data_IF_995753825220
#
_entry.id   IF_995753825220
#
_cell.length_a   1.000
_cell.length_b   1.000
_cell.length_c   1.000
_cell.angle_alpha   90.00
_cell.angle_beta   90.00
_cell.angle_gamma   90.00
#
_symmetry.space_group_name_H-M   'P 1'
#
loop_
_entity.id
_entity.type
_entity.pdbx_description
1 polymer ?
#
# COMPACT_ATOMS: atom_id res chain seq x y z
N UNK A 1 -8.49 49.90 11.00
CA UNK A 1 -9.42 48.55 11.63
C UNK A 1 -8.48 48.12 12.87
N UNK A 2 -8.87 48.87 13.87
CA UNK A 2 -8.49 48.15 15.31
C UNK A 2 -9.10 46.73 15.63
N UNK A 3 -7.78 45.96 15.27
CA UNK A 3 -7.97 45.26 15.74
C UNK A 3 -7.92 44.67 17.71
N UNK A 4 -9.02 44.30 18.03
CA UNK A 4 -8.90 44.42 19.42
C UNK A 4 -8.36 43.20 20.30
N UNK A 5 -7.23 43.52 20.87
CA UNK A 5 -5.91 42.28 21.56
C UNK A 5 -7.17 41.50 22.40
N UNK A 6 -8.62 41.54 22.57
CA UNK A 6 -9.09 40.35 23.01
C UNK A 6 -9.94 39.75 22.12
N UNK A 7 -10.55 40.51 21.31
CA UNK A 7 -10.80 39.33 20.23
C UNK A 7 -9.80 38.28 19.88
N UNK A 8 -8.14 38.62 19.41
CA UNK A 8 -7.14 37.97 19.20
C UNK A 8 -7.13 36.82 20.10
N UNK A 9 -7.48 37.11 21.33
CA UNK A 9 -6.77 36.29 22.55
C UNK A 9 -8.48 35.34 22.03
N UNK A 10 -9.29 35.95 22.30
CA UNK A 10 -10.61 34.38 22.26
C UNK A 10 -10.18 34.03 21.23
N UNK A 11 -9.86 34.48 19.93
CA UNK A 11 -9.92 33.41 18.50
C UNK A 11 -8.50 32.42 18.83
N UNK A 12 -7.47 33.06 19.32
CA UNK A 12 -6.48 31.91 19.65
C UNK A 12 -7.29 30.91 20.61
N UNK A 13 -8.05 31.31 21.75
CA UNK A 13 -8.44 30.21 22.76
C UNK A 13 -9.56 29.36 22.45
N UNK A 14 -10.25 29.81 21.40
CA UNK A 14 -11.54 28.98 20.35
C UNK A 14 -10.57 28.10 19.48
N UNK A 15 -9.35 28.39 18.59
CA UNK A 15 -8.82 27.42 17.93
C UNK A 15 -7.96 26.61 18.48
N UNK A 16 -7.45 26.90 19.67
CA UNK A 16 -6.51 25.63 20.61
C UNK A 16 -7.37 24.91 21.44
N UNK A 17 -8.55 25.43 21.93
CA UNK A 17 -9.60 24.53 22.53
C UNK A 17 -10.04 23.02 21.53
N UNK A 18 -10.74 23.93 20.55
CA UNK A 18 -10.70 23.12 19.23
C UNK A 18 -9.56 21.80 18.77
N UNK A 19 -8.68 22.44 18.81
CA UNK A 19 -7.53 21.50 18.62
C UNK A 19 -7.53 20.32 19.73
N UNK A 20 -7.35 20.85 21.11
CA UNK A 20 -7.03 19.84 21.98
C UNK A 20 -8.30 19.43 21.92
N UNK A 21 -9.62 19.55 21.96
CA UNK A 21 -10.69 18.50 21.59
C UNK A 21 -10.47 17.10 20.48
N UNK A 22 -10.10 17.85 19.17
CA UNK A 22 -10.08 17.00 18.13
C UNK A 22 -8.48 15.79 18.15
N UNK A 23 -7.85 16.48 18.79
CA UNK A 23 -6.45 16.17 19.04
C UNK A 23 -6.55 14.68 20.32
N UNK A 24 -7.26 14.67 20.83
CA UNK A 24 -7.94 14.05 22.14
C UNK A 24 -8.45 12.81 21.76
N UNK A 25 -9.53 13.64 21.10
CA UNK A 25 -10.57 12.19 20.42
C UNK A 25 -9.53 11.42 19.33
N UNK A 26 -9.03 12.11 18.57
CA UNK A 26 -7.84 11.28 17.29
C UNK A 26 -7.22 10.51 18.74
N UNK A 27 -6.55 10.54 19.72
CA UNK A 27 -5.99 9.29 20.44
C UNK A 27 -6.34 8.19 21.40
N UNK A 28 -7.34 8.49 21.46
CA UNK A 28 -8.50 8.05 22.15
C UNK A 28 -9.70 7.19 21.09
N UNK A 29 -9.36 7.32 19.97
CA UNK A 29 -9.91 6.49 18.91
C UNK A 29 -8.39 5.71 18.31
N UNK A 30 -7.48 5.95 18.38
CA UNK A 30 -6.02 5.66 17.83
C UNK A 30 -5.91 4.18 19.13
N UNK A 31 -5.81 4.46 20.12
CA UNK A 31 -5.79 3.52 21.27
C UNK A 31 -7.25 2.24 21.06
N UNK A 32 -8.36 2.70 20.97
CA UNK A 32 -9.18 1.91 20.86
C UNK A 32 -9.81 0.90 19.38
N UNK A 33 -9.17 1.76 18.47
CA UNK A 33 -9.04 1.08 17.54
C UNK A 33 -7.27 0.37 16.82
N UNK A 34 -6.83 -0.03 17.70
CA UNK A 34 -5.11 -0.15 17.40
C UNK A 34 -5.40 -1.77 16.87
N UNK A 35 -5.05 -2.01 16.07
CA UNK A 35 -5.07 -3.11 15.22
C UNK A 35 -3.81 -4.36 15.71
N UNK A 36 -3.92 -5.22 16.05
CA UNK A 36 -2.75 -5.76 16.45
C UNK A 36 -1.88 -6.07 15.33
N UNK A 37 -0.81 -5.55 15.10
CA UNK A 37 0.35 -6.14 13.78
C UNK A 37 1.10 -7.41 14.61
N UNK A 38 0.77 -8.65 13.50
CA UNK A 38 1.78 -9.83 13.64
C UNK A 38 2.68 -9.29 13.32
N UNK A 39 4.03 -9.60 14.29
CA UNK A 39 5.20 -9.38 14.02
C UNK A 39 5.81 -10.05 12.73
N UNK A 40 5.12 -10.88 12.35
CA UNK A 40 5.62 -11.80 10.56
C UNK A 40 5.31 -10.70 9.93
N UNK A 41 4.15 -9.38 9.91
CA UNK A 41 3.44 -8.88 9.03
C UNK A 41 4.84 -7.71 8.72
N UNK A 42 5.33 -7.13 9.97
CA UNK A 42 6.32 -6.61 9.75
C UNK A 42 7.88 -7.07 9.72
N UNK A 43 7.71 -8.73 9.78
CA UNK A 43 9.21 -9.54 9.02
C UNK A 43 8.87 -9.29 7.75
N UNK A 44 7.64 -9.56 7.43
CA UNK A 44 7.11 -9.82 6.01
C UNK A 44 7.77 -8.75 4.96
N UNK A 45 7.16 -7.53 5.92
CA UNK A 45 7.20 -6.15 5.01
C UNK A 45 8.50 -5.52 4.66
N UNK A 46 9.69 -5.84 5.86
CA UNK A 46 11.30 -5.55 5.46
C UNK A 46 11.75 -6.42 4.39
N UNK A 47 11.33 -7.65 4.23
CA UNK A 47 11.39 -8.50 2.93
C UNK A 47 11.32 -8.26 1.08
N UNK A 48 9.76 -7.46 1.63
CA UNK A 48 9.30 -6.58 0.52
C UNK A 48 10.20 -5.51 -0.20
N UNK A 49 10.13 -5.36 -1.41
CA UNK A 49 10.98 -4.05 -2.05
C UNK A 49 10.66 -2.86 -1.68
N UNK A 50 9.04 -2.57 -0.98
CA UNK A 50 8.90 -1.05 -0.70
C UNK A 50 7.94 -0.44 -1.53
N UNK A 51 8.21 -0.83 -2.72
CA UNK A 51 7.62 -0.10 -3.95
C UNK A 51 6.22 0.15 -3.89
N UNK A 52 5.43 -0.41 -3.31
CA UNK A 52 3.84 0.13 -3.09
C UNK A 52 3.36 0.69 -4.62
N UNK A 53 3.56 -0.73 -5.41
CA UNK A 53 3.77 0.06 -6.60
C UNK A 53 1.99 -0.50 -7.06
N UNK A 54 1.37 -1.58 -6.01
CA UNK A 54 -0.14 -2.26 -5.85
C UNK A 54 -0.28 -3.25 -7.19
N UNK A 55 0.79 -3.95 -7.77
CA UNK A 55 1.10 -4.60 -9.33
C UNK A 55 0.61 -6.23 -8.39
N UNK A 56 0.74 -6.28 -7.63
CA UNK A 56 -0.04 -7.31 -6.48
C UNK A 56 -1.15 -7.26 -6.24
N UNK A 57 -1.91 -6.71 -6.89
CA UNK A 57 -3.39 -6.41 -6.51
C UNK A 57 -3.64 -5.88 -5.61
N UNK A 58 -3.11 -5.84 -4.38
CA UNK A 58 -2.77 -4.85 -2.74
C UNK A 58 -2.87 -3.52 -2.77
N UNK A 59 -3.35 -2.96 -1.58
CA UNK A 59 -3.02 -1.37 -1.15
C UNK A 59 -1.64 -1.18 -0.93
N UNK A 60 -0.72 -1.97 -1.65
CA UNK A 60 0.89 -1.33 -1.11
C UNK A 60 1.49 -2.58 -0.54
N UNK A 61 2.75 -2.47 -0.14
CA UNK A 61 3.10 -4.11 0.31
C UNK A 61 2.79 -4.34 1.82
N UNK A 62 2.23 -3.29 2.75
CA UNK A 62 1.73 -3.59 3.75
C UNK A 62 0.41 -4.52 3.56
N UNK A 63 -0.53 -4.08 2.91
CA UNK A 63 -1.44 -4.64 2.54
C UNK A 63 -1.67 -6.10 1.47
N UNK A 64 -0.11 -6.26 1.16
CA UNK A 64 0.22 -7.56 0.56
C UNK A 64 0.58 -8.39 1.78
N UNK A 65 1.64 -7.91 2.64
CA UNK A 65 2.21 -8.34 3.86
C UNK A 65 0.92 -8.93 4.84
N UNK A 66 0.10 -8.30 4.93
CA UNK A 66 -1.20 -8.25 6.28
C UNK A 66 -1.80 -9.62 5.21
N UNK A 67 -2.50 -9.71 3.84
CA UNK A 67 -3.14 -10.44 2.91
C UNK A 67 -2.26 -12.14 3.20
N UNK A 68 -0.97 -12.11 3.44
CA UNK A 68 0.38 -13.28 3.29
C UNK A 68 -0.29 -14.00 4.86
N UNK A 69 -0.01 -12.71 5.60
CA UNK A 69 -0.64 -13.79 7.21
C UNK A 69 -1.46 -13.94 7.18
N UNK A 70 -2.69 -14.07 6.83
CA UNK A 70 -4.13 -14.18 6.85
C UNK A 70 -4.47 -15.05 6.07
N UNK A 71 -3.51 -15.62 5.08
CA UNK A 71 -3.73 -16.42 4.01
C UNK A 71 -4.46 -16.12 3.04
N UNK A 72 -4.38 -15.54 2.94
CA UNK A 72 -5.41 -14.23 2.15
C UNK A 72 -4.78 -14.44 0.27
N UNK A 73 -2.95 -14.78 0.50
CA UNK A 73 -2.27 -14.43 -0.68
C UNK A 73 -1.36 -15.13 -0.23
N UNK A 74 -0.71 -15.55 -1.86
CA UNK A 74 -0.12 -16.94 -1.84
C UNK A 74 1.60 -15.92 -1.44
N UNK A 75 2.76 -16.83 -0.92
CA UNK A 75 3.84 -15.99 -0.64
C UNK A 75 4.36 -15.57 -1.70
N UNK A 76 4.39 -15.79 -2.86
CA UNK A 76 4.85 -15.80 -4.41
C UNK A 76 4.37 -14.18 -4.85
N UNK A 77 3.23 -14.07 -4.23
CA UNK A 77 2.25 -12.84 -4.58
C UNK A 77 3.06 -11.16 -5.14
N UNK A 78 4.09 -11.31 -4.95
CA UNK A 78 4.71 -9.98 -5.01
C UNK A 78 5.58 -10.27 -6.99
N UNK A 79 5.20 -9.96 -7.75
CA UNK A 79 5.45 -9.73 -8.97
C UNK A 79 6.92 -8.88 -9.49
N UNK A 80 6.83 -7.91 -8.28
CA UNK A 80 8.37 -7.28 -8.59
C UNK A 80 9.45 -7.73 -7.74
N UNK A 81 9.05 -8.34 -6.67
CA UNK A 81 10.37 -9.41 -5.47
C UNK A 81 10.76 -10.91 -6.20
N UNK A 82 9.77 -11.36 -7.01
CA UNK A 82 10.04 -12.21 -7.62
C UNK A 82 9.99 -13.60 -6.86
N UNK A 83 10.90 -14.84 -7.55
CA UNK A 83 11.07 -16.31 -6.53
C UNK A 83 12.05 -15.75 -5.64
N UNK A 84 13.03 -14.48 -5.13
CA UNK A 84 13.73 -15.13 -4.30
C UNK A 84 12.86 -14.20 -2.93
N UNK A 85 12.08 -13.11 -3.17
CA UNK A 85 11.52 -12.35 -2.06
C UNK A 85 10.76 -13.86 -1.91
N UNK A 86 9.84 -14.45 -2.83
CA UNK A 86 9.10 -15.57 -2.18
C UNK A 86 9.10 -16.42 -1.39
N UNK A 87 10.80 -16.63 -1.70
CA UNK A 87 11.92 -18.12 -0.75
C UNK A 87 11.72 -17.32 0.82
N UNK A 88 12.04 -16.56 0.82
CA UNK A 88 12.48 -15.58 2.33
C UNK A 88 11.18 -15.58 2.71
N UNK A 89 9.77 -14.85 2.56
CA UNK A 89 8.31 -15.12 2.76
C UNK A 89 7.80 -16.27 3.69
N UNK A 90 8.55 -17.30 2.58
CA UNK A 90 8.14 -19.02 2.83
C UNK A 90 8.75 -19.22 4.25
N UNK A 91 10.22 -18.86 4.10
CA UNK A 91 10.81 -19.31 5.65
C UNK A 91 10.09 -18.44 6.61
N UNK A 92 9.52 -17.23 6.56
CA UNK A 92 8.87 -16.50 7.58
C UNK A 92 7.81 -17.65 8.14
N UNK A 93 7.15 -17.92 6.66
CA UNK A 93 5.55 -18.56 6.96
C UNK A 93 5.80 -19.94 7.10
N UNK A 94 6.49 -20.01 7.54
CA UNK A 94 6.91 -22.15 6.98
C UNK A 94 6.28 -22.92 6.08
N UNK A 95 6.03 -21.95 5.13
CA UNK A 95 5.54 -22.48 3.55
C UNK A 95 6.37 -22.28 2.45
N UNK A 96 6.70 -23.58 1.47
CA UNK A 96 7.63 -23.71 0.46
C UNK A 96 6.36 -22.90 -0.28
N UNK A 97 7.69 -21.57 -0.78
CA UNK A 97 7.28 -21.37 -1.56
C UNK A 97 6.89 -21.92 -2.90
N UNK A 98 5.76 -21.97 -3.65
CA UNK A 98 5.69 -22.94 -5.33
C UNK A 98 6.76 -21.65 -6.22
N UNK A 99 7.08 -22.94 -7.44
CA UNK A 99 7.69 -22.08 -8.12
C UNK A 99 7.20 -21.20 -8.93
N UNK A 100 6.89 -19.83 -9.17
CA UNK A 100 6.58 -19.04 -10.24
C UNK A 100 6.88 -18.91 -11.56
N UNK A 101 6.30 -19.95 -12.12
CA UNK A 101 6.77 -19.28 -13.90
C UNK A 101 6.01 -18.07 -14.08
N UNK A 102 7.04 -17.42 -14.40
CA UNK A 102 7.22 -15.87 -14.87
C UNK A 102 5.94 -15.69 -16.32
N UNK A 103 5.20 -15.04 -15.80
CA UNK A 103 4.22 -14.46 -16.41
C UNK A 103 4.79 -13.73 -17.62
N UNK A 104 4.74 -13.83 -18.78
CA UNK A 104 4.98 -12.66 -19.81
C UNK A 104 3.66 -12.21 -20.69
N UNK A 105 3.54 -11.12 -20.85
CA UNK A 105 2.62 -10.64 -21.60
C UNK A 105 3.17 -10.60 -23.19
N UNK A 106 2.81 -11.36 -24.13
CA UNK A 106 3.15 -11.99 -25.13
C UNK A 106 1.74 -11.22 -26.25
N UNK A 107 2.39 -10.19 -26.84
CA UNK A 107 1.12 -9.69 -28.20
C UNK A 107 1.82 -9.93 -29.32
N UNK A 108 1.10 -11.16 -29.43
CA UNK A 108 0.87 -11.84 -31.13
C UNK A 108 0.11 -11.05 -32.26
N UNK A 109 1.26 -9.95 -32.30
CA UNK A 109 0.53 -9.07 -33.49
C UNK A 109 1.20 -9.15 -34.56
N UNK A 110 0.77 -9.40 -35.43
CA UNK A 110 1.38 -9.53 -37.08
C UNK A 110 1.05 -8.24 -37.32
N UNK A 111 0.26 -7.09 -36.92
CA UNK A 111 0.53 -5.91 -37.71
C UNK A 111 1.66 -5.12 -38.04
N UNK A 112 1.82 -4.77 -39.29
CA UNK A 112 2.69 -3.97 -39.97
C UNK A 112 1.70 -2.51 -40.15
N UNK A 113 2.00 -1.13 -40.48
CA UNK A 113 1.84 -0.36 -40.56
C UNK A 113 0.63 -0.28 -42.07
N UNK A 114 1.05 -1.36 -43.47
CA UNK A 114 0.22 -1.92 -44.10
C UNK A 114 -1.09 -2.80 -44.01
N UNK A 115 -0.78 -3.47 -42.46
CA UNK A 115 -2.49 -4.23 -42.36
C UNK A 115 -2.86 -3.62 -41.24
N UNK A 116 -2.61 -1.94 -41.24
CA UNK A 116 -3.44 -1.35 -40.06
C UNK A 116 -4.74 -1.07 -40.55
N UNK A 117 -5.64 -1.46 -40.13
CA UNK A 117 -7.22 -1.27 -40.71
C UNK A 117 -8.04 0.38 -40.33
N UNK A 118 -6.80 1.40 -39.63
CA UNK A 118 -7.21 2.70 -39.28
C UNK A 118 -5.56 3.22 -38.91
N UNK A 119 -5.92 4.05 -39.93
CA UNK A 119 -4.70 5.52 -39.37
C UNK A 119 -5.36 6.15 -38.44
N UNK A 120 -5.61 6.38 -36.81
CA UNK A 120 -5.68 7.27 -35.57
C UNK A 120 -4.48 8.47 -36.15
N UNK A 121 -5.22 9.44 -36.71
CA UNK A 121 -4.69 10.72 -36.55
C UNK A 121 -4.74 11.26 -35.08
N UNK A 122 -4.08 11.72 -34.58
CA UNK A 122 -3.55 12.36 -33.36
C UNK A 122 -3.88 13.85 -33.55
N UNK A 123 -4.76 14.26 -33.33
CA UNK A 123 -4.71 16.01 -33.43
C UNK A 123 -4.43 16.42 -32.41
#
# INVERSE_FOLDING_TARGET
>A
MSISIIGVIAAVAIVGCTGCLMGFFLCFASEKFKVEVDEREDAILEVLPGNNCGGCGYAGCSGLAAAIVKGEAPVNGCPVGGAPVGAKIGEIMGVEAEETVRKVAFVKCAGTCEKAKKDSEYA
#
